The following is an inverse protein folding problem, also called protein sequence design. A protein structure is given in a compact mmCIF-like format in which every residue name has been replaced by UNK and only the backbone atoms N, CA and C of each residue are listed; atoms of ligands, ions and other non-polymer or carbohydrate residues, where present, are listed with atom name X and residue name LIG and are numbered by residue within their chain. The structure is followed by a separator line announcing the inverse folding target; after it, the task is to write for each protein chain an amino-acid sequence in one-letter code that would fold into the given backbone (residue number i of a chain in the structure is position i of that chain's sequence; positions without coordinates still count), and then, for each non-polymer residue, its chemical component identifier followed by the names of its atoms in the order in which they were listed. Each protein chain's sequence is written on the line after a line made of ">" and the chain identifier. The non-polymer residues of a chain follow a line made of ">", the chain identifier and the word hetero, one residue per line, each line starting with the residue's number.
data_IF_200028488358
#
_entry.id   IF_200028488358
#
_cell.length_a   1.000
_cell.length_b   1.000
_cell.length_c   1.000
_cell.angle_alpha   90.00
_cell.angle_beta   90.00
_cell.angle_gamma   90.00
#
_symmetry.space_group_name_H-M   'P 1'
#
loop_
_entity.id
_entity.type
_entity.pdbx_description
1 polymer ?
#
# COMPACT_ATOMS: atom_id res chain seq x y z
N UNK A 1 -37.47 -14.49 2.00
CA UNK A 1 -37.10 -12.74 2.35
C UNK A 1 -36.01 -12.51 2.90
N UNK A 2 -35.34 -11.96 1.72
CA UNK A 2 -33.98 -11.50 2.32
C UNK A 2 -33.60 -10.13 3.22
N UNK A 3 -33.12 -10.48 4.17
CA UNK A 3 -32.38 -9.23 4.70
C UNK A 3 -31.71 -8.56 4.10
N UNK A 4 -32.31 -7.24 4.09
CA UNK A 4 -31.28 -5.91 2.96
C UNK A 4 -30.19 -5.42 4.15
N UNK A 5 -29.29 -5.24 3.88
CA UNK A 5 -28.09 -4.98 4.55
C UNK A 5 -28.12 -3.50 5.19
N UNK A 6 -28.34 -3.53 6.09
CA UNK A 6 -28.80 -2.11 7.12
C UNK A 6 -27.21 -0.95 6.55
N UNK A 7 -27.77 -0.42 6.41
CA UNK A 7 -26.80 1.00 6.06
C UNK A 7 -26.51 2.14 7.39
N UNK A 8 -25.67 1.93 7.77
CA UNK A 8 -25.39 3.06 8.76
C UNK A 8 -24.49 4.40 8.28
N UNK A 9 -25.33 5.35 8.22
CA UNK A 9 -24.51 6.29 7.66
C UNK A 9 -23.92 7.20 9.03
N UNK A 10 -22.74 7.04 8.93
CA UNK A 10 -22.27 8.22 10.15
C UNK A 10 -20.78 9.11 9.89
N UNK A 11 -20.82 9.97 10.22
CA UNK A 11 -20.11 10.77 10.08
C UNK A 11 -18.48 11.61 11.38
N UNK A 12 -17.51 12.07 10.86
CA UNK A 12 -16.71 11.94 12.08
C UNK A 12 -16.06 13.52 11.28
N UNK A 13 -16.60 14.18 12.47
CA UNK A 13 -15.91 15.56 12.26
C UNK A 13 -14.44 15.65 13.30
N UNK A 14 -13.69 16.63 12.73
CA UNK A 14 -12.08 16.74 13.47
C UNK A 14 -11.05 16.98 12.25
N UNK A 15 -9.89 17.39 13.20
CA UNK A 15 -8.87 18.29 12.10
C UNK A 15 -8.39 16.62 11.41
N UNK A 16 -7.47 16.31 10.17
CA UNK A 16 -7.04 15.45 9.37
C UNK A 16 -6.80 14.37 10.60
N UNK A 17 -5.92 14.85 11.65
CA UNK A 17 -4.78 14.20 12.32
C UNK A 17 -5.90 13.38 13.26
N UNK A 18 -7.57 13.81 13.75
CA UNK A 18 -8.32 13.33 14.14
C UNK A 18 -9.23 12.34 13.73
N UNK A 19 -9.47 12.68 12.46
CA UNK A 19 -10.19 12.09 11.65
C UNK A 19 -9.48 10.71 11.41
N UNK A 20 -8.28 10.65 10.77
CA UNK A 20 -7.20 9.72 10.49
C UNK A 20 -7.07 8.65 12.02
N UNK A 21 -7.28 9.13 12.94
CA UNK A 21 -6.68 8.44 13.98
C UNK A 21 -8.11 8.09 14.28
N UNK A 22 -9.18 8.95 13.78
CA UNK A 22 -10.84 7.92 14.50
C UNK A 22 -11.14 7.25 13.09
N UNK A 23 -10.45 6.64 12.00
CA UNK A 23 -10.79 6.08 11.01
C UNK A 23 -9.58 4.37 11.52
N UNK A 24 -8.20 4.73 12.10
CA UNK A 24 -7.57 3.71 12.56
C UNK A 24 -8.10 3.15 13.77
N UNK A 25 -8.80 3.97 14.72
CA UNK A 25 -9.80 3.43 15.77
C UNK A 25 -11.19 2.69 15.16
N UNK A 26 -11.62 2.55 13.65
CA UNK A 26 -12.34 2.20 13.06
C UNK A 26 -11.37 0.93 12.38
N UNK A 27 -10.29 0.20 12.86
CA UNK A 27 -9.82 -0.60 12.55
C UNK A 27 -10.70 -2.08 12.90
N UNK A 28 -11.81 -2.52 11.45
CA UNK A 28 -12.57 -3.62 11.94
C UNK A 28 -11.90 -5.03 11.90
N UNK A 29 -11.73 -5.56 13.11
CA UNK A 29 -11.82 -7.39 12.94
C UNK A 29 -13.21 -7.78 12.13
N UNK A 30 -12.83 -8.54 11.52
CA UNK A 30 -13.99 -9.29 11.00
C UNK A 30 -14.28 -10.27 11.78
N UNK A 31 -15.39 -10.60 12.40
CA UNK A 31 -15.65 -11.35 13.51
C UNK A 31 -16.13 -12.98 12.57
N UNK A 32 -16.45 -12.93 11.77
CA UNK A 32 -16.87 -13.69 10.82
C UNK A 32 -16.17 -13.97 9.28
N UNK A 33 -15.72 -15.19 8.88
CA UNK A 33 -14.88 -15.66 7.48
C UNK A 33 -15.68 -15.38 6.52
N UNK A 34 -17.16 -15.08 5.95
CA UNK A 34 -17.64 -15.03 4.87
C UNK A 34 -19.10 -14.32 4.59
N UNK A 35 -18.60 -13.17 4.92
CA UNK A 35 -19.31 -12.08 4.07
C UNK A 35 -18.62 -10.77 4.75
N UNK A 36 -18.51 -10.58 2.80
CA UNK A 36 -17.60 -8.51 2.46
C UNK A 36 -18.64 -8.35 2.96
N UNK A 37 -18.76 -7.47 3.99
CA UNK A 37 -19.45 -5.81 4.54
C UNK A 37 -18.95 -4.94 3.68
N UNK A 38 -19.59 -4.58 2.74
CA UNK A 38 -19.06 -2.92 2.16
C UNK A 38 -19.25 -2.07 3.01
N UNK A 39 -18.12 -1.16 3.72
CA UNK A 39 -18.47 -0.01 4.66
C UNK A 39 -18.18 0.98 3.32
N UNK A 40 -19.47 1.70 3.43
CA UNK A 40 -19.11 3.13 2.85
C UNK A 40 -18.68 4.45 3.98
N UNK A 41 -17.82 4.54 4.36
CA UNK A 41 -17.72 5.68 5.34
C UNK A 41 -17.57 7.10 4.06
N UNK A 42 -18.33 8.17 4.61
CA UNK A 42 -18.79 8.96 3.70
C UNK A 42 -17.72 10.53 5.06
N UNK A 43 -16.79 11.21 4.59
CA UNK A 43 -15.99 11.60 5.49
C UNK A 43 -16.21 13.36 5.20
N UNK A 44 -16.61 14.11 6.04
CA UNK A 44 -17.51 15.43 5.70
C UNK A 44 -16.64 16.64 6.62
N UNK A 45 -14.59 16.91 6.29
CA UNK A 45 -14.35 17.93 6.91
C UNK A 45 -15.17 19.29 7.23
N UNK A 46 -15.57 19.64 7.71
CA UNK A 46 -15.61 20.95 8.02
C UNK A 46 -15.45 21.90 8.90
N UNK A 47 -14.83 22.53 8.68
CA UNK A 47 -13.57 23.69 9.03
C UNK A 47 -14.30 24.33 10.53
N UNK A 48 -15.19 23.41 10.76
CA UNK A 48 -15.71 23.94 12.18
C UNK A 48 -17.05 23.33 12.64
N UNK A 49 -16.63 22.32 13.67
CA UNK A 49 -17.47 21.73 14.78
C UNK A 49 -18.36 23.34 15.34
N UNK A 50 -19.41 23.48 14.67
CA UNK A 50 -20.65 24.75 15.20
C UNK A 50 -21.83 23.88 14.94
N UNK A 51 -22.69 23.34 15.23
CA UNK A 51 -24.21 22.73 15.40
C UNK A 51 -24.52 24.03 16.30
N UNK A 52 -25.50 24.64 15.92
CA UNK A 52 -26.92 24.59 15.85
C UNK A 52 -27.80 24.67 14.76
N UNK A 53 -28.33 23.17 14.43
CA UNK A 53 -29.55 22.90 13.81
C UNK A 53 -30.62 24.18 13.57
N UNK A 54 -30.61 25.00 12.35
CA UNK A 54 -32.06 25.64 12.35
C UNK A 54 -31.88 26.49 10.95
N UNK A 55 -31.03 26.45 10.15
CA UNK A 55 -31.31 26.52 8.49
C UNK A 55 -30.53 26.09 7.56
N UNK A 56 -30.80 24.82 7.30
CA UNK A 56 -30.54 23.97 6.33
C UNK A 56 -31.28 24.95 5.29
N UNK A 57 -30.47 25.51 4.44
CA UNK A 57 -30.69 26.51 3.36
C UNK A 57 -30.53 25.72 2.04
N UNK A 58 -31.69 25.51 1.42
CA UNK A 58 -31.23 24.52 0.37
C UNK A 58 -30.63 24.57 -0.78
N UNK A 59 -29.69 25.42 -0.72
CA UNK A 59 -28.28 26.17 -1.96
C UNK A 59 -27.27 25.68 -1.05
N UNK A 60 -26.94 24.35 -0.07
CA UNK A 60 -26.13 24.24 0.18
C UNK A 60 -24.84 23.50 -0.46
N UNK A 61 -23.31 24.37 -0.74
CA UNK A 61 -22.80 24.05 -1.32
C UNK A 61 -22.35 22.75 -1.26
N UNK A 62 -22.68 21.71 -2.05
CA UNK A 62 -22.11 20.20 -1.74
C UNK A 62 -20.98 20.35 -2.63
N UNK A 63 -20.04 20.69 -1.54
CA UNK A 63 -18.27 19.90 -2.00
C UNK A 63 -18.57 18.64 -1.45
N UNK A 64 -18.62 17.73 -2.52
CA UNK A 64 -18.36 16.43 -1.93
C UNK A 64 -16.35 16.29 -2.26
N UNK A 65 -16.39 16.25 -0.44
CA UNK A 65 -15.06 15.88 -0.18
C UNK A 65 -15.00 14.41 -0.89
N UNK A 66 -15.14 14.11 -1.83
CA UNK A 66 -13.88 13.03 -2.54
C UNK A 66 -12.72 12.78 -1.70
N UNK A 67 -12.82 12.01 -0.41
CA UNK A 67 -12.10 11.78 -0.11
C UNK A 67 -10.56 11.31 -1.09
N UNK A 68 -9.91 12.23 -1.14
CA UNK A 68 -9.09 11.27 -2.67
C UNK A 68 -8.39 10.57 -1.52
N UNK A 69 -8.74 8.75 -1.33
CA UNK A 69 -7.66 7.70 -1.70
C UNK A 69 -6.74 7.69 -1.98
N UNK A 70 -5.34 8.42 -1.89
CA UNK A 70 -4.32 8.84 -1.89
C UNK A 70 -3.94 7.65 -2.25
N UNK A 71 -3.87 7.52 -3.86
CA UNK A 71 -3.79 6.22 -4.66
C UNK A 71 -2.38 5.52 -4.21
N UNK A 72 -1.85 4.59 -3.32
CA UNK A 72 -1.15 4.36 -2.19
C UNK A 72 0.01 3.64 -3.22
N UNK A 73 -0.25 3.74 -4.34
CA UNK A 73 0.50 3.19 -5.41
C UNK A 73 1.78 4.50 -5.83
N UNK A 74 1.15 5.53 -5.41
CA UNK A 74 1.93 7.24 -5.84
C UNK A 74 2.79 7.82 -4.30
N UNK A 75 2.63 7.22 -3.36
CA UNK A 75 2.69 7.37 -2.12
C UNK A 75 3.76 5.96 -1.66
N UNK A 76 3.60 5.05 -2.27
CA UNK A 76 4.48 3.92 -1.34
C UNK A 76 5.28 3.26 -2.47
N UNK A 77 6.98 2.71 -1.91
CA UNK A 77 7.12 2.01 -3.04
C UNK A 77 7.75 0.48 -1.95
N UNK A 78 7.15 -0.11 -2.35
CA UNK A 78 7.39 -1.95 -1.95
C UNK A 78 9.17 -1.99 -2.09
N UNK A 79 9.78 -2.53 -1.26
CA UNK A 79 11.24 -3.34 -1.22
C UNK A 79 11.12 -4.54 -0.62
N UNK A 80 11.88 -5.47 -1.12
CA UNK A 80 11.84 -6.73 -0.62
C UNK A 80 13.47 -7.47 -1.41
N UNK A 81 13.67 -8.74 -0.55
CA UNK A 81 15.00 -8.73 -0.84
C UNK A 81 14.45 -10.36 -0.46
N UNK A 82 15.38 -11.08 -2.04
CA UNK A 82 15.23 -12.52 -1.60
C UNK A 82 17.42 -13.02 -1.71
N UNK A 83 17.25 -14.15 -1.27
CA UNK A 83 18.27 -15.26 -1.74
C UNK A 83 17.82 -16.10 -2.56
N UNK A 84 18.51 -15.75 -3.57
CA UNK A 84 18.08 -17.08 -4.71
C UNK A 84 16.35 -17.14 -5.06
N UNK A 85 15.78 -16.97 -4.37
CA UNK A 85 14.27 -17.26 -4.26
C UNK A 85 13.47 -16.73 -4.81
N UNK A 86 14.04 -15.71 -6.29
CA UNK A 86 13.38 -14.14 -7.03
C UNK A 86 11.83 -14.38 -7.80
N UNK A 87 11.83 -15.59 -7.97
CA UNK A 87 10.12 -16.34 -8.10
C UNK A 87 9.23 -15.76 -7.82
N UNK A 88 9.50 -15.40 -5.89
CA UNK A 88 8.79 -15.70 -4.63
C UNK A 88 8.51 -13.67 -4.48
N UNK A 89 9.55 -13.25 -4.88
CA UNK A 89 9.07 -11.81 -4.89
C UNK A 89 8.08 -11.25 -6.54
N UNK A 90 8.28 -11.85 -7.48
CA UNK A 90 7.78 -12.07 -8.68
C UNK A 90 5.72 -12.51 -8.66
N UNK A 91 5.55 -13.28 -7.43
CA UNK A 91 4.57 -13.92 -6.88
C UNK A 91 3.96 -12.49 -5.62
N UNK A 92 4.55 -12.13 -4.92
CA UNK A 92 4.49 -10.85 -3.82
C UNK A 92 3.73 -9.91 -4.76
N UNK A 93 4.69 -9.26 -5.75
CA UNK A 93 4.53 -8.61 -6.76
C UNK A 93 3.22 -8.43 -7.13
N UNK A 94 3.24 -9.51 -7.98
CA UNK A 94 1.76 -10.08 -8.76
C UNK A 94 0.42 -9.49 -7.52
N UNK A 95 0.33 -10.39 -6.09
CA UNK A 95 -0.55 -10.06 -5.78
C UNK A 95 -1.01 -8.88 -5.31
N UNK A 96 -0.18 -7.92 -4.99
CA UNK A 96 -0.28 -6.92 -3.83
C UNK A 96 -0.42 -5.48 -5.48
N UNK A 97 -0.23 -6.19 -7.14
CA UNK A 97 -0.86 -5.49 -8.11
C UNK A 97 -2.14 -5.85 -8.49
N UNK A 98 -3.32 -7.13 -8.08
CA UNK A 98 -4.29 -7.43 -7.81
C UNK A 98 -5.03 -6.12 -7.22
N UNK A 99 -4.87 -6.11 -6.43
CA UNK A 99 -5.59 -4.53 -5.53
C UNK A 99 -4.69 -3.05 -5.57
N UNK A 100 -3.63 -3.03 -6.21
CA UNK A 100 -3.07 -1.64 -5.94
C UNK A 100 -2.26 -1.79 -7.43
N UNK A 101 -3.20 -1.69 -8.67
CA UNK A 101 -2.82 -0.94 -9.73
C UNK A 101 -1.47 -0.03 -9.46
N UNK A 102 -0.39 0.04 -10.47
CA UNK A 102 0.81 0.84 -10.45
C UNK A 102 1.26 0.75 -8.96
N UNK A 103 1.56 -0.05 -8.42
CA UNK A 103 2.41 0.09 -7.25
C UNK A 103 3.77 -0.34 -7.51
N UNK A 104 5.37 0.56 -7.46
CA UNK A 104 6.19 0.14 -7.46
C UNK A 104 6.73 -0.28 -6.51
N UNK A 105 7.91 -1.25 -7.11
CA UNK A 105 8.77 -2.44 -6.45
C UNK A 105 10.03 -1.92 -6.59
N UNK A 106 11.15 -2.32 -5.74
CA UNK A 106 12.54 -2.22 -6.07
C UNK A 106 12.67 -4.36 -4.96
N UNK A 107 13.77 -4.38 -5.96
CA UNK A 107 13.88 -5.55 -5.27
C UNK A 107 15.35 -6.14 -5.59
N UNK A 108 15.75 -6.99 -4.42
CA UNK A 108 17.13 -7.29 -4.84
C UNK A 108 16.85 -9.14 -4.85
N UNK A 109 17.64 -9.39 -6.02
CA UNK A 109 17.85 -11.08 -6.29
C UNK A 109 19.57 -10.94 -5.55
N UNK A 110 19.63 -12.35 -5.02
CA UNK A 110 21.06 -12.70 -4.83
C UNK A 110 20.94 -14.07 -6.06
N UNK A 111 22.30 -14.26 -6.14
CA UNK A 111 22.41 -14.90 -7.67
C UNK A 111 22.82 -16.26 -6.60
N UNK A 112 22.64 -17.24 -7.04
CA UNK A 112 22.93 -18.78 -6.90
C UNK A 112 23.73 -19.34 -6.36
N UNK A 113 25.04 -18.96 -6.48
CA UNK A 113 26.41 -19.38 -5.85
C UNK A 113 27.23 -18.54 -6.21
N UNK A 114 28.21 -18.27 -5.69
CA UNK A 114 29.79 -17.18 -5.60
C UNK A 114 30.38 -17.39 -6.95
N UNK A 115 30.57 -16.20 -7.51
CA UNK A 115 31.23 -16.54 -9.09
C UNK A 115 30.05 -17.22 -10.00
N UNK A 116 28.97 -17.24 -9.76
CA UNK A 116 28.43 -16.97 -11.24
C UNK A 116 28.37 -16.34 -12.42
N UNK A 117 28.79 -16.33 -13.54
CA UNK A 117 28.89 -15.61 -14.19
C UNK A 117 27.81 -14.55 -14.90
N UNK A 118 26.61 -14.73 -14.69
CA UNK A 118 25.71 -14.15 -14.75
C UNK A 118 25.34 -12.99 -13.92
N UNK A 119 26.14 -12.97 -13.02
CA UNK A 119 26.00 -11.91 -11.72
C UNK A 119 27.21 -11.27 -11.86
N UNK A 120 26.87 -9.72 -11.22
CA UNK A 120 27.61 -8.56 -11.49
C UNK A 120 28.25 -8.52 -10.46
N UNK A 121 29.47 -8.02 -10.13
CA UNK A 121 30.27 -7.93 -8.53
C UNK A 121 29.17 -6.73 -7.88
N UNK A 122 28.63 -5.70 -8.70
CA UNK A 122 27.77 -4.40 -8.31
C UNK A 122 26.40 -4.73 -8.68
N UNK A 123 25.42 -3.85 -7.67
CA UNK A 123 24.19 -4.16 -7.93
C UNK A 123 23.90 -4.13 -9.67
N UNK A 124 23.28 -4.81 -10.16
CA UNK A 124 22.74 -4.19 -11.75
C UNK A 124 21.31 -4.38 -11.66
N UNK A 125 20.76 -3.06 -12.40
CA UNK A 125 18.96 -3.28 -12.08
C UNK A 125 18.71 -3.49 -13.41
N UNK A 126 17.67 -4.56 -13.46
CA UNK A 126 16.55 -4.65 -14.74
C UNK A 126 15.29 -3.97 -14.41
N UNK A 127 14.51 -4.55 -15.35
CA UNK A 127 13.17 -4.62 -14.80
C UNK A 127 12.20 -6.05 -15.02
N UNK A 128 11.97 -6.43 -14.25
CA UNK A 128 11.52 -7.67 -14.44
C UNK A 128 10.21 -8.34 -15.48
N UNK A 129 10.61 -9.15 -16.12
CA UNK A 129 9.89 -9.47 -17.33
C UNK A 129 8.41 -9.50 -17.45
N UNK A 130 8.24 -10.14 -16.34
CA UNK A 130 6.96 -10.62 -15.72
C UNK A 130 5.96 -9.48 -14.70
N UNK A 131 6.79 -8.56 -14.22
CA UNK A 131 6.28 -7.18 -13.67
C UNK A 131 6.97 -6.21 -13.68
N UNK A 132 6.17 -5.54 -14.95
CA UNK A 132 6.98 -4.36 -15.47
C UNK A 132 7.05 -3.16 -14.36
N UNK A 133 6.08 -2.95 -13.28
CA UNK A 133 6.47 -1.84 -12.16
C UNK A 133 7.64 -2.78 -11.37
N UNK A 134 8.25 -3.97 -11.56
CA UNK A 134 9.17 -4.37 -10.79
C UNK A 134 10.49 -3.81 -11.43
N UNK A 135 11.33 -3.33 -10.34
CA UNK A 135 12.60 -3.12 -10.81
C UNK A 135 13.58 -3.88 -10.28
N UNK A 136 14.56 -4.80 -10.22
CA UNK A 136 15.31 -6.43 -9.64
C UNK A 136 16.50 -5.38 -9.61
N UNK A 137 17.17 -5.77 -8.54
CA UNK A 137 19.26 -5.30 -8.46
C UNK A 137 19.17 -6.70 -8.40
N UNK A 138 20.19 -7.13 -9.46
CA UNK A 138 21.03 -8.28 -9.14
C UNK A 138 21.92 -8.34 -8.26
N UNK A 139 22.37 -9.18 -6.81
CA UNK A 139 23.43 -8.98 -6.14
C UNK A 139 24.06 -9.81 -6.07
N UNK A 140 25.65 -9.77 -5.62
CA UNK A 140 26.33 -10.94 -5.20
C UNK A 140 25.68 -11.78 -4.20
N UNK A 141 25.95 -13.16 -4.39
CA UNK A 141 25.76 -14.39 -3.63
C UNK A 141 26.44 -13.89 -1.84
N UNK A 142 25.57 -14.15 -0.75
CA UNK A 142 25.50 -13.66 0.08
C UNK A 142 25.98 -12.18 0.46
N UNK A 143 24.94 -11.21 -0.04
CA UNK A 143 25.03 -10.07 -0.12
C UNK A 143 24.24 -9.03 1.14
N UNK A 144 23.42 -9.74 2.14
CA UNK A 144 23.04 -9.86 3.13
C UNK A 144 21.53 -9.03 3.18
N UNK A 145 20.78 -9.88 3.70
CA UNK A 145 19.34 -9.69 4.16
C UNK A 145 19.15 -8.00 4.50
N UNK A 146 19.65 -7.62 5.01
CA UNK A 146 19.79 -6.40 5.63
C UNK A 146 20.94 -4.90 4.82
N UNK A 147 21.60 -5.53 4.00
CA UNK A 147 21.91 -4.88 3.12
C UNK A 147 21.52 -4.79 1.91
N UNK A 148 21.22 -5.32 1.56
CA UNK A 148 19.81 -5.47 0.24
C UNK A 148 18.80 -4.69 0.65
N UNK A 149 17.97 -4.97 1.91
CA UNK A 149 16.41 -4.16 1.83
C UNK A 149 17.65 -1.99 2.04
N UNK A 150 18.82 -1.97 3.33
CA UNK A 150 18.96 -0.86 3.00
C UNK A 150 19.50 0.17 1.79
N UNK A 151 20.41 -0.81 0.76
CA UNK A 151 20.65 -0.18 -0.56
C UNK A 151 18.84 -0.08 -1.33
N UNK A 152 18.31 -1.05 -1.57
CA UNK A 152 17.05 -0.25 -1.88
C UNK A 152 16.25 0.68 -1.51
N UNK A 153 16.05 1.09 0.00
CA UNK A 153 15.32 2.42 1.08
C UNK A 153 16.11 3.07 0.61
N UNK A 154 17.50 3.44 0.10
CA UNK A 154 18.42 4.40 -0.58
C UNK A 154 18.12 4.84 -1.76
N UNK A 155 17.60 4.18 -2.47
CA UNK A 155 16.73 4.25 -3.69
C UNK A 155 15.29 4.87 -4.38
N UNK A 156 14.48 4.78 -3.08
CA UNK A 156 13.07 4.82 -3.23
C UNK A 156 12.75 6.21 -2.71
N UNK A 157 12.01 6.83 -3.92
CA UNK A 157 11.51 8.10 -4.33
C UNK A 157 10.29 8.66 -3.79
N UNK A 158 9.87 7.68 -3.59
CA UNK A 158 8.54 7.84 -2.66
C UNK A 158 8.31 8.26 -1.54
N UNK A 159 7.33 8.83 -0.59
CA UNK A 159 7.19 9.18 0.32
C UNK A 159 7.39 8.19 1.38
N UNK A 160 6.74 6.94 1.33
CA UNK A 160 6.96 5.88 2.12
C UNK A 160 7.61 4.63 1.68
N UNK A 161 8.05 3.85 2.35
CA UNK A 161 8.44 2.63 1.94
C UNK A 161 7.58 1.82 2.45
N UNK A 162 7.19 0.45 2.26
CA UNK A 162 6.91 -0.58 2.73
C UNK A 162 7.89 -1.58 2.38
N UNK A 163 8.67 -1.92 3.44
CA UNK A 163 10.11 -3.27 3.69
C UNK A 163 8.85 -4.81 3.90
N UNK A 164 9.55 -5.28 3.07
CA UNK A 164 8.52 -7.33 2.89
C UNK A 164 9.76 -8.01 2.85
N UNK A 165 8.99 -9.34 3.59
CA UNK A 165 9.95 -10.44 3.24
C UNK A 165 9.81 -11.55 2.03
N UNK A 166 10.26 -12.14 1.49
CA UNK A 166 10.29 -12.97 0.59
C UNK A 166 9.28 -14.15 0.52
N UNK A 167 9.12 -14.63 1.81
CA UNK A 167 8.64 -15.70 2.76
C UNK A 167 6.83 -15.43 3.09
N UNK A 168 6.36 -14.31 2.05
CA UNK A 168 4.80 -13.39 2.79
C UNK A 168 3.95 -14.77 2.51
#
# INVERSE_FOLDING_TARGET
>A
KGLQPARGEWAVCGTPREVNAAVDLLSYEPTFPDNFVTMNISVNPVKSCAVPTDRLNPGGFRENLTLALVEPARLITVVAHSAERCWLLRRMARSILEWYPGMKFLATCECAYEGDPSCALSPTPHVDPEVPSMTVYDVPYDFGLSRGKSLLISLVETEFVLVLDDDF
#
